data_IF_092731088558
#
_entry.id   IF_092731088558
#
_cell.length_a   1.000
_cell.length_b   1.000
_cell.length_c   1.000
_cell.angle_alpha   90.00
_cell.angle_beta   90.00
_cell.angle_gamma   90.00
#
_symmetry.space_group_name_H-M   'P 1'
#
loop_
_entity.id
_entity.type
_entity.pdbx_description
1 polymer ?
#
# COMPACT_ATOMS: atom_id res chain seq x y z
N UNK A 1 33.62 -19.44 -5.75
CA UNK A 1 33.77 -18.59 -5.07
C UNK A 1 33.07 -18.52 -4.12
N UNK A 2 32.95 -18.84 -2.86
CA UNK A 2 32.02 -18.64 -1.57
C UNK A 2 31.68 -17.08 -1.57
N UNK A 3 30.28 -16.79 -1.53
CA UNK A 3 29.65 -15.36 -1.66
C UNK A 3 30.11 -14.93 -0.08
N UNK A 4 30.42 -13.67 0.37
CA UNK A 4 30.44 -13.81 1.65
C UNK A 4 29.48 -13.76 2.88
N UNK A 5 29.53 -14.28 3.83
CA UNK A 5 28.09 -14.79 4.66
C UNK A 5 28.16 -13.54 5.64
N UNK A 6 26.55 -12.33 5.06
CA UNK A 6 26.75 -11.14 5.73
C UNK A 6 26.36 -11.65 7.10
N UNK A 7 26.86 -10.70 7.82
CA UNK A 7 27.09 -10.69 9.83
C UNK A 7 25.66 -10.43 9.72
N UNK A 8 24.80 -10.82 10.61
CA UNK A 8 24.03 -10.55 11.51
C UNK A 8 23.72 -8.81 11.98
N UNK A 9 24.24 -7.82 12.47
CA UNK A 9 24.50 -6.69 12.88
C UNK A 9 24.99 -6.26 11.07
N UNK A 10 25.37 -6.62 10.11
CA UNK A 10 26.23 -5.52 9.00
C UNK A 10 24.84 -5.04 8.75
N UNK A 11 25.52 -3.87 7.96
CA UNK A 11 24.51 -2.79 7.27
C UNK A 11 23.36 -3.59 5.75
N UNK A 12 22.44 -3.67 6.10
CA UNK A 12 21.38 -4.76 5.67
C UNK A 12 21.67 -3.83 3.76
N UNK A 13 21.77 -5.42 3.10
CA UNK A 13 21.88 -5.18 1.89
C UNK A 13 20.82 -4.65 0.97
N UNK A 14 19.84 -4.75 1.43
CA UNK A 14 18.83 -3.73 0.67
C UNK A 14 18.89 -2.35 0.69
N UNK A 15 19.97 -1.40 1.52
CA UNK A 15 19.83 -0.07 1.37
C UNK A 15 19.26 0.32 2.35
N UNK A 16 18.59 -0.03 3.27
CA UNK A 16 17.66 0.44 4.06
C UNK A 16 18.60 0.88 5.31
N UNK A 17 19.49 0.99 5.36
CA UNK A 17 20.44 1.92 6.58
C UNK A 17 20.30 0.88 7.95
N UNK A 18 19.04 -0.09 7.90
CA UNK A 18 19.24 -0.79 9.11
C UNK A 18 20.09 -1.85 9.30
N UNK A 19 20.54 -2.47 10.54
CA UNK A 19 21.68 -3.49 10.27
C UNK A 19 20.63 -4.62 10.07
N UNK A 20 21.31 -5.87 9.36
CA UNK A 20 20.42 -7.10 8.63
C UNK A 20 19.67 -7.80 9.32
N UNK A 21 19.70 -7.76 10.77
CA UNK A 21 18.83 -8.54 11.74
C UNK A 21 17.63 -7.89 12.01
N UNK A 22 17.26 -6.75 11.96
CA UNK A 22 16.94 -5.50 12.11
C UNK A 22 15.57 -5.39 10.84
N UNK A 23 16.28 -6.12 9.37
CA UNK A 23 15.73 -5.52 8.09
C UNK A 23 15.51 -7.11 7.37
N UNK A 24 16.07 -7.03 6.58
CA UNK A 24 15.77 -8.64 5.47
C UNK A 24 15.57 -9.93 6.47
N UNK A 25 16.61 -9.80 7.53
CA UNK A 25 16.61 -11.34 8.13
C UNK A 25 14.98 -11.68 9.29
N UNK A 26 15.14 -9.70 9.76
CA UNK A 26 14.05 -10.14 10.60
C UNK A 26 12.35 -10.13 9.45
N UNK A 27 12.36 -9.58 8.21
CA UNK A 27 11.15 -9.89 7.80
C UNK A 27 10.91 -11.42 7.51
N UNK A 28 12.28 -12.33 8.21
CA UNK A 28 11.93 -14.00 8.29
C UNK A 28 11.35 -14.26 9.55
N UNK A 29 11.32 -13.56 10.46
CA UNK A 29 10.94 -13.78 11.58
C UNK A 29 9.37 -13.03 11.84
N UNK A 30 8.46 -13.25 10.50
CA UNK A 30 7.02 -12.83 10.82
C UNK A 30 6.69 -14.33 11.18
N UNK A 31 6.83 -14.13 13.07
CA UNK A 31 6.04 -15.74 13.67
C UNK A 31 4.84 -15.53 13.57
N UNK A 32 3.90 -16.45 12.28
CA UNK A 32 2.62 -16.75 12.78
C UNK A 32 2.84 -17.33 14.02
N UNK A 33 1.46 -16.45 14.75
CA UNK A 33 0.76 -16.94 16.02
C UNK A 33 1.12 -18.05 16.94
N UNK A 34 2.10 -18.31 17.80
CA UNK A 34 2.26 -19.89 18.52
C UNK A 34 1.03 -20.56 19.20
N UNK A 35 0.02 -19.74 18.58
CA UNK A 35 -1.40 -21.25 18.65
C UNK A 35 -1.62 -21.67 17.04
N UNK A 36 -1.38 -20.95 16.16
CA UNK A 36 -1.74 -21.23 15.14
C UNK A 36 -0.48 -22.47 14.57
N UNK A 37 0.78 -22.24 14.67
CA UNK A 37 2.02 -23.54 15.02
C UNK A 37 1.87 -24.82 15.84
N UNK A 38 0.92 -24.39 16.93
CA UNK A 38 0.26 -25.49 17.68
C UNK A 38 -0.61 -26.36 16.94
N UNK A 39 -1.42 -26.08 16.66
CA UNK A 39 -2.93 -26.21 16.12
C UNK A 39 -2.40 -26.97 14.83
N UNK A 40 -1.86 -26.48 14.00
CA UNK A 40 -0.70 -27.31 12.63
C UNK A 40 0.03 -28.07 12.79
N UNK A 41 0.32 -28.13 14.32
CA UNK A 41 1.66 -29.34 14.95
C UNK A 41 0.43 -30.78 15.08
N UNK A 42 -0.49 -29.82 16.40
CA UNK A 42 -1.80 -30.83 16.78
C UNK A 42 -2.47 -31.61 15.26
N UNK A 43 -3.26 -31.16 14.68
CA UNK A 43 -3.36 -31.74 13.26
C UNK A 43 -2.61 -32.57 12.29
N UNK A 44 -1.44 -32.43 12.40
CA UNK A 44 -0.14 -33.25 11.54
C UNK A 44 -0.39 -34.21 12.04
N UNK A 45 -0.01 -34.70 13.80
CA UNK A 45 0.03 -35.70 14.52
C UNK A 45 -1.24 -36.24 14.13
N UNK A 46 -2.40 -35.85 14.70
CA UNK A 46 -3.52 -36.51 14.26
C UNK A 46 -3.70 -37.39 13.19
N UNK A 47 -3.69 -36.61 11.62
CA UNK A 47 -3.28 -36.98 10.35
C UNK A 47 -2.62 -37.88 10.29
N UNK A 48 -1.17 -38.19 11.16
CA UNK A 48 -0.79 -39.23 11.29
C UNK A 48 -0.72 -40.43 11.80
N UNK A 49 -1.77 -40.27 13.01
CA UNK A 49 -2.17 -41.58 13.70
C UNK A 49 -3.09 -42.66 12.52
N UNK A 50 -2.51 -43.71 13.39
CA UNK A 50 -3.18 -44.81 12.80
C UNK A 50 -2.36 -45.24 11.17
N UNK A 51 -1.77 -44.20 10.39
CA UNK A 51 -1.22 -44.47 9.13
C UNK A 51 0.42 -45.21 9.30
N UNK A 52 0.38 -46.67 8.78
CA UNK A 52 1.43 -47.33 8.38
C UNK A 52 2.72 -46.46 7.31
N UNK A 53 3.65 -45.99 7.55
CA UNK A 53 4.64 -45.61 6.88
C UNK A 53 5.93 -46.58 6.35
N UNK A 54 6.05 -47.22 5.47
CA UNK A 54 6.99 -48.17 5.12
C UNK A 54 8.49 -47.62 4.90
N UNK A 55 8.54 -46.30 4.56
CA UNK A 55 9.45 -45.66 4.45
C UNK A 55 10.04 -44.02 5.21
N UNK A 56 11.26 -43.68 5.67
CA UNK A 56 10.84 -42.05 5.79
C UNK A 56 10.82 -40.82 4.73
N UNK A 57 10.91 -41.75 3.52
CA UNK A 57 10.59 -40.86 2.29
C UNK A 57 8.99 -40.85 1.85
N UNK A 58 8.21 -42.20 2.44
CA UNK A 58 6.91 -42.12 2.89
C UNK A 58 6.00 -40.85 3.29
N UNK A 59 6.95 -41.44 4.86
CA UNK A 59 6.41 -40.50 5.45
C UNK A 59 6.23 -38.65 5.38
N UNK A 60 7.63 -38.29 4.92
CA UNK A 60 7.63 -37.04 4.05
C UNK A 60 7.11 -36.49 2.95
N UNK A 61 6.73 -37.49 2.23
CA UNK A 61 5.90 -37.17 1.38
C UNK A 61 4.63 -37.46 1.86
N UNK A 62 3.62 -37.65 2.99
CA UNK A 62 2.87 -37.68 3.14
C UNK A 62 2.51 -36.24 4.21
N UNK A 63 3.55 -35.61 5.07
CA UNK A 63 3.74 -34.31 5.40
C UNK A 63 3.67 -33.40 4.34
N UNK A 64 4.35 -33.19 3.31
CA UNK A 64 4.12 -32.51 2.02
C UNK A 64 2.84 -32.11 1.82
N UNK A 65 2.62 -33.41 1.15
CA UNK A 65 0.99 -33.72 0.84
C UNK A 65 -0.18 -32.89 1.93
N UNK A 66 0.04 -33.29 3.31
CA UNK A 66 -0.72 -33.03 3.71
C UNK A 66 -0.91 -31.26 4.44
N UNK A 67 0.60 -30.78 4.52
CA UNK A 67 0.41 -29.50 4.32
C UNK A 67 0.40 -28.62 3.18
N UNK A 68 0.80 -29.05 1.82
CA UNK A 68 -0.20 -28.27 0.71
C UNK A 68 -1.42 -28.44 0.54
N UNK A 69 -2.39 -29.43 1.00
CA UNK A 69 -3.61 -29.86 1.28
C UNK A 69 -4.04 -28.36 1.93
N UNK A 70 -3.84 -28.31 3.45
CA UNK A 70 -3.90 -26.98 4.40
C UNK A 70 -3.88 -25.68 3.81
N UNK A 71 -2.49 -25.50 2.93
CA UNK A 71 -2.24 -24.14 2.47
C UNK A 71 -3.32 -24.03 1.65
N UNK A 72 -3.69 -24.82 0.31
CA UNK A 72 -4.63 -24.53 -0.19
C UNK A 72 -5.86 -24.68 -0.10
N UNK A 73 -6.43 -25.06 1.06
CA UNK A 73 -7.79 -24.64 1.68
C UNK A 73 -8.38 -23.20 1.94
N UNK A 74 -9.43 -23.01 1.22
CA UNK A 74 -9.83 -21.54 1.94
C UNK A 74 -10.61 -21.47 2.98
N UNK A 75 -9.61 -20.29 3.73
CA UNK A 75 -10.29 -19.72 5.53
C UNK A 75 -11.12 -18.71 5.40
N UNK A 76 -12.34 -18.41 6.27
CA UNK A 76 -13.14 -17.79 6.46
C UNK A 76 -12.41 -15.92 7.15
N UNK A 77 -11.33 -16.50 7.25
CA UNK A 77 -10.37 -15.09 7.86
C UNK A 77 -9.96 -14.14 6.91
N UNK A 78 -9.62 -15.16 5.57
CA UNK A 78 -9.05 -14.34 4.69
C UNK A 78 -10.06 -14.35 3.59
N UNK A 79 -11.48 -14.48 3.86
CA UNK A 79 -12.41 -14.19 3.25
C UNK A 79 -12.20 -15.16 1.89
N UNK A 80 -11.98 -16.40 2.40
CA UNK A 80 -12.02 -17.48 1.11
C UNK A 80 -10.49 -17.55 0.44
N UNK A 81 -9.36 -17.00 0.80
CA UNK A 81 -8.43 -17.34 0.12
C UNK A 81 -8.13 -18.37 0.71
N UNK A 82 -7.05 -19.06 0.12
CA UNK A 82 -6.20 -19.78 0.82
C UNK A 82 -4.58 -19.31 1.62
N UNK A 83 -4.11 -19.71 2.89
CA UNK A 83 -3.24 -19.30 3.55
C UNK A 83 -1.87 -19.29 2.10
N UNK A 84 -1.75 -19.64 1.42
CA UNK A 84 -0.97 -19.96 0.57
C UNK A 84 -0.97 -18.81 -0.44
N UNK A 85 -2.64 -18.99 -1.09
CA UNK A 85 -2.58 -17.21 -2.02
C UNK A 85 -2.27 -16.02 -0.85
N UNK A 86 -3.06 -16.04 0.42
CA UNK A 86 -2.30 -14.94 1.02
C UNK A 86 -1.11 -14.84 1.30
N UNK A 87 -0.13 -15.33 1.05
CA UNK A 87 1.05 -15.54 1.61
C UNK A 87 2.02 -14.87 0.29
N UNK A 88 1.04 -15.12 -0.80
CA UNK A 88 1.22 -14.80 -2.53
C UNK A 88 0.76 -13.09 -2.67
N UNK A 89 0.12 -13.34 -2.21
CA UNK A 89 -0.63 -11.15 -1.48
C UNK A 89 0.12 -10.61 -1.43
N UNK A 90 0.66 -11.08 0.03
CA UNK A 90 1.43 -10.12 1.04
C UNK A 90 2.86 -10.27 0.01
N UNK A 91 3.51 -11.68 -0.49
CA UNK A 91 5.39 -11.63 -0.70
C UNK A 91 5.53 -11.23 -2.33
N UNK A 92 4.60 -11.74 -3.41
CA UNK A 92 4.86 -11.71 -4.38
C UNK A 92 3.63 -10.63 -5.16
N UNK A 93 2.83 -9.34 -4.72
CA UNK A 93 2.09 -8.93 -5.60
C UNK A 93 1.79 -8.96 -6.75
N UNK A 94 2.96 -9.01 -7.40
CA UNK A 94 3.30 -8.52 -8.82
C UNK A 94 4.22 -9.59 -9.40
N UNK A 95 4.03 -10.51 -8.75
CA UNK A 95 4.49 -11.74 -9.38
C UNK A 95 4.02 -13.34 -9.29
N UNK A 96 2.52 -13.15 -8.90
CA UNK A 96 1.58 -13.49 -8.79
C UNK A 96 0.29 -13.40 -9.90
N UNK A 97 0.31 -13.64 -11.27
CA UNK A 97 -0.81 -13.81 -12.20
C UNK A 97 -1.60 -14.72 -12.03
N UNK A 98 -1.74 -15.73 -12.20
CA UNK A 98 -2.36 -16.66 -11.39
C UNK A 98 -3.57 -15.79 -10.52
N UNK A 99 -3.05 -14.72 -9.31
CA UNK A 99 -4.11 -14.26 -8.27
C UNK A 99 -4.62 -12.85 -8.74
N UNK A 100 -3.19 -12.35 -9.33
CA UNK A 100 -4.13 -10.48 -9.36
C UNK A 100 -2.99 -9.82 -11.13
N UNK A 101 -3.78 -9.29 -11.77
CA UNK A 101 -3.25 -9.25 -13.12
C UNK A 101 -3.35 -7.52 -13.01
N UNK A 102 -2.02 -7.18 -12.97
CA UNK A 102 -2.00 -5.68 -13.14
C UNK A 102 -1.55 -4.95 -14.70
N UNK A 103 -2.34 -4.19 -15.45
CA UNK A 103 -2.18 -3.98 -17.07
C UNK A 103 -1.50 -2.58 -16.91
N UNK A 104 0.07 -2.78 -17.84
CA UNK A 104 1.30 -1.95 -18.16
C UNK A 104 0.61 -0.48 -18.55
N UNK A 105 -0.31 -0.38 -19.39
CA UNK A 105 -1.50 0.78 -19.72
C UNK A 105 -2.91 0.25 -19.48
N UNK A 106 -3.25 1.45 -18.82
CA UNK A 106 -4.97 1.31 -18.48
C UNK A 106 -6.22 1.27 -20.08
N UNK A 107 -6.86 0.72 -19.87
CA UNK A 107 -8.07 0.49 -21.33
C UNK A 107 -8.62 2.22 -20.95
N UNK A 108 -8.54 2.84 -19.53
CA UNK A 108 -9.37 3.71 -19.77
C UNK A 108 -8.65 5.01 -19.04
N UNK A 109 -8.86 6.58 -19.27
CA UNK A 109 -8.38 7.44 -19.06
C UNK A 109 -8.37 7.45 -17.50
N UNK A 110 -7.31 7.65 -16.61
CA UNK A 110 -7.80 7.68 -14.90
C UNK A 110 -8.30 9.01 -13.91
N UNK A 111 -9.13 8.37 -13.68
CA UNK A 111 -9.98 9.82 -12.87
C UNK A 111 -9.58 9.41 -11.31
N UNK A 112 -8.49 10.42 -10.61
CA UNK A 112 -7.93 9.92 -9.30
C UNK A 112 -7.49 11.17 -8.89
N UNK A 113 -6.99 11.44 -8.03
CA UNK A 113 -6.50 12.66 -6.76
C UNK A 113 -5.14 12.59 -7.39
N UNK A 114 -4.06 11.58 -7.31
CA UNK A 114 -3.03 11.93 -7.70
C UNK A 114 -2.89 12.16 -9.37
N UNK A 115 -3.45 11.63 -9.82
CA UNK A 115 -3.32 12.04 -11.72
C UNK A 115 -3.53 13.03 -11.71
N UNK A 116 -4.94 13.90 -11.01
CA UNK A 116 -5.34 15.27 -11.19
C UNK A 116 -3.87 16.32 -10.28
N UNK A 117 -3.47 15.92 -9.71
CA UNK A 117 -2.28 16.15 -8.96
C UNK A 117 -1.08 16.26 -9.53
N UNK A 118 -0.55 15.35 -10.65
CA UNK A 118 0.39 15.00 -10.92
C UNK A 118 0.50 15.89 -12.95
N UNK A 119 -0.79 15.95 -13.41
CA UNK A 119 -0.57 16.81 -14.42
C UNK A 119 -0.63 18.03 -13.92
N UNK A 120 -1.44 18.67 -12.61
CA UNK A 120 -1.26 20.08 -11.97
C UNK A 120 0.50 20.31 -12.26
N UNK A 121 1.67 18.89 -11.58
CA UNK A 121 2.98 19.02 -11.33
C UNK A 121 3.27 19.01 -13.04
N UNK A 122 2.83 18.41 -13.79
CA UNK A 122 3.42 18.44 -15.10
C UNK A 122 3.13 19.96 -15.65
N UNK A 123 2.50 20.78 -15.55
CA UNK A 123 1.88 21.87 -16.39
C UNK A 123 2.61 22.91 -15.72
N UNK A 124 3.42 22.97 -13.77
CA UNK A 124 3.89 23.66 -13.44
C UNK A 124 5.37 23.57 -13.89
N UNK A 125 5.63 22.39 -14.00
CA UNK A 125 7.20 21.92 -14.38
C UNK A 125 7.22 22.62 -16.08
N UNK A 126 6.63 22.15 -16.96
CA UNK A 126 6.25 22.64 -18.17
C UNK A 126 7.39 22.35 -19.18
N UNK A 127 8.00 23.08 -20.20
CA UNK A 127 9.33 22.75 -20.95
C UNK A 127 10.56 23.26 -20.58
N UNK A 128 9.99 24.73 -19.84
CA UNK A 128 11.28 25.26 -19.55
C UNK A 128 11.92 25.09 -17.82
N UNK A 129 11.15 23.79 -17.65
CA UNK A 129 11.73 23.33 -16.05
C UNK A 129 11.23 24.47 -14.90
N UNK A 130 11.02 24.16 -13.69
CA UNK A 130 10.42 24.70 -12.33
C UNK A 130 11.46 24.81 -11.55
N UNK A 131 11.84 25.93 -11.66
CA UNK A 131 13.66 26.40 -10.03
C UNK A 131 12.55 26.14 -8.57
N UNK A 132 13.33 25.17 -8.14
CA UNK A 132 12.68 25.00 -6.73
C UNK A 132 12.92 26.17 -5.61
N UNK A 133 12.57 26.19 -4.97
CA UNK A 133 12.85 26.88 -3.02
C UNK A 133 14.46 26.61 -2.93
N UNK A 134 14.75 27.83 -2.23
CA UNK A 134 16.76 27.03 -1.45
C UNK A 134 16.61 25.79 -0.62
N UNK A 135 15.22 25.25 -0.40
CA UNK A 135 15.69 24.05 0.75
C UNK A 135 14.54 23.19 -0.30
N UNK A 136 15.02 23.06 -1.86
CA UNK A 136 14.35 22.20 -2.91
C UNK A 136 13.17 21.52 -3.28
N UNK A 137 12.52 22.33 -2.04
CA UNK A 137 10.67 22.15 -2.61
C UNK A 137 10.06 23.55 -3.39
N UNK A 138 8.84 22.48 -4.01
CA UNK A 138 7.66 23.50 -4.71
C UNK A 138 7.74 24.84 -4.39
N UNK A 139 8.20 26.01 -5.36
CA UNK A 139 7.65 27.28 -4.90
C UNK A 139 6.03 27.63 -4.57
N UNK A 140 5.99 28.49 -3.65
CA UNK A 140 4.83 28.89 -2.95
C UNK A 140 3.72 29.13 -3.98
N UNK A 141 3.73 29.54 -4.86
CA UNK A 141 2.75 30.02 -5.61
C UNK A 141 2.18 29.04 -6.39
N UNK A 142 3.49 27.74 -6.66
CA UNK A 142 2.74 27.01 -7.81
C UNK A 142 1.96 26.36 -6.67
N UNK A 143 2.07 26.10 -5.17
CA UNK A 143 1.27 25.43 -4.18
C UNK A 143 0.26 26.04 -3.43
N UNK A 144 -0.23 27.38 -3.74
CA UNK A 144 -1.16 27.73 -4.10
C UNK A 144 -2.31 27.46 -4.75
N UNK A 145 -1.98 28.08 -6.44
CA UNK A 145 -2.58 27.81 -7.39
C UNK A 145 -3.42 26.24 -7.89
N UNK A 146 -2.29 25.49 -7.37
CA UNK A 146 -2.39 23.96 -7.66
C UNK A 146 -3.77 23.52 -6.31
N UNK A 147 -3.67 24.34 -5.48
CA UNK A 147 -4.52 23.69 -3.99
C UNK A 147 -5.87 24.88 -4.25
N UNK A 148 -5.80 25.52 -4.81
CA UNK A 148 -7.05 26.55 -5.12
C UNK A 148 -7.51 25.64 -6.38
N UNK A 149 -6.98 25.29 -7.32
CA UNK A 149 -7.79 24.82 -8.23
C UNK A 149 -8.20 23.17 -8.07
N UNK A 150 -7.66 22.76 -6.88
CA UNK A 150 -7.57 21.01 -6.39
C UNK A 150 -8.76 21.22 -5.34
N UNK A 151 -8.63 21.82 -4.71
CA UNK A 151 -9.90 21.95 -3.58
C UNK A 151 -11.09 23.05 -4.05
N UNK A 152 -10.94 23.79 -4.91
CA UNK A 152 -12.43 25.12 -5.30
C UNK A 152 -11.80 25.88 -4.46
N UNK A 153 -12.66 26.82 -4.57
CA UNK A 153 -12.66 28.17 -3.61
C UNK A 153 -13.27 28.37 -2.14
N UNK A 154 -14.33 27.67 -2.00
CA UNK A 154 -14.68 27.25 -0.61
C UNK A 154 -13.78 26.55 0.44
N UNK A 155 -13.30 25.32 -0.43
CA UNK A 155 -12.77 24.60 0.38
C UNK A 155 -11.23 24.91 0.88
N UNK A 156 -11.17 25.54 -0.26
CA UNK A 156 -9.59 26.49 -0.19
C UNK A 156 -9.45 27.36 1.07
N UNK A 157 -10.67 28.40 0.96
CA UNK A 157 -10.78 29.34 2.13
C UNK A 157 -10.70 28.53 3.62
N UNK A 158 -11.57 27.27 3.38
CA UNK A 158 -11.78 26.85 4.75
C UNK A 158 -10.18 25.67 5.05
N UNK A 159 -9.62 25.54 4.49
CA UNK A 159 -8.82 24.81 5.06
C UNK A 159 -7.51 25.80 5.18
N UNK A 160 -7.53 27.15 4.67
CA UNK A 160 -6.26 27.92 4.21
C UNK A 160 -6.76 29.13 5.74
N UNK A 161 -7.81 28.83 6.51
CA UNK A 161 -8.63 29.67 7.02
C UNK A 161 -7.61 30.56 8.73
N UNK A 162 -7.17 29.49 9.08
CA UNK A 162 -5.84 29.72 10.02
C UNK A 162 -4.38 29.50 9.65
N UNK A 163 -3.72 29.36 8.44
CA UNK A 163 -2.39 29.07 8.10
C UNK A 163 -1.86 29.07 6.81
N UNK A 164 -2.90 29.71 5.72
CA UNK A 164 -2.27 29.70 4.11
C UNK A 164 -1.52 28.40 3.97
N UNK A 165 -1.17 28.85 2.46
CA UNK A 165 -0.49 28.03 1.69
C UNK A 165 1.11 28.86 1.96
N UNK A 166 1.84 28.63 2.79
CA UNK A 166 2.73 28.59 2.83
C UNK A 166 4.47 28.92 2.29
N UNK A 167 4.11 26.97 2.67
CA UNK A 167 5.60 25.96 2.10
C UNK A 167 4.90 24.99 1.36
N UNK A 168 5.32 24.02 0.47
CA UNK A 168 5.35 22.94 -0.21
C UNK A 168 4.39 22.15 0.74
N UNK A 169 4.80 21.78 1.85
CA UNK A 169 4.33 20.96 3.00
C UNK A 169 2.55 21.26 3.42
N UNK A 170 2.21 22.42 3.43
CA UNK A 170 1.00 22.82 3.63
C UNK A 170 0.03 22.39 2.51
N UNK A 171 0.25 21.98 1.43
CA UNK A 171 -0.38 21.38 0.46
C UNK A 171 0.23 19.76 0.01
N UNK A 172 -0.63 19.06 1.51
CA UNK A 172 0.68 18.02 1.43
C UNK A 172 0.51 16.89 0.42
N UNK A 173 -0.78 16.95 -0.69
CA UNK A 173 -0.97 15.72 -1.53
C UNK A 173 -0.24 16.23 -2.84
N UNK A 174 -0.31 17.60 -3.17
CA UNK A 174 0.90 18.08 -4.02
C UNK A 174 2.27 17.50 -3.66
N UNK A 175 2.70 17.53 -2.96
CA UNK A 175 3.99 17.15 -2.02
C UNK A 175 4.04 16.05 -2.08
N UNK A 176 3.29 14.76 -1.67
CA UNK A 176 3.45 13.38 -1.77
C UNK A 176 3.25 13.11 -3.54
N UNK A 177 2.55 13.54 -4.36
CA UNK A 177 2.47 13.41 -5.49
C UNK A 177 3.83 14.16 -6.56
N UNK A 178 4.39 14.78 -6.11
CA UNK A 178 5.68 15.02 -6.58
C UNK A 178 6.64 13.78 -5.81
N UNK A 179 6.92 13.78 -4.81
CA UNK A 179 8.03 12.76 -4.22
C UNK A 179 7.38 11.37 -4.72
N UNK A 180 6.22 10.90 -5.02
CA UNK A 180 6.10 9.48 -6.00
C UNK A 180 6.54 9.86 -7.34
N UNK A 181 6.50 10.74 -7.94
CA UNK A 181 6.78 11.03 -9.26
C UNK A 181 8.02 11.18 -9.10
N UNK A 182 8.75 11.74 -8.24
CA UNK A 182 10.36 11.79 -8.36
C UNK A 182 11.06 10.03 -8.28
N UNK A 183 10.18 9.49 -7.06
CA UNK A 183 10.45 7.85 -7.06
C UNK A 183 10.58 7.27 -7.99
N UNK A 184 9.46 7.64 -8.82
CA UNK A 184 8.85 6.56 -10.36
C UNK A 184 9.81 7.24 -11.57
N UNK A 185 11.26 7.84 -10.97
CA UNK A 185 11.87 8.54 -12.17
C UNK A 185 11.16 9.17 -13.08
N UNK A 186 9.78 9.94 -13.12
CA UNK A 186 8.66 10.37 -13.96
C UNK A 186 9.55 12.56 -13.87
N UNK A 187 9.94 12.74 -12.73
CA UNK A 187 10.44 14.31 -12.18
C UNK A 187 11.51 14.08 -12.04
N UNK A 188 12.61 14.65 -12.41
CA UNK A 188 14.29 14.99 -11.61
C UNK A 188 14.50 16.19 -11.59
N UNK A 189 15.10 16.24 -10.65
CA UNK A 189 16.50 17.88 -10.46
C UNK A 189 17.60 17.51 -11.47
N UNK A 190 17.63 18.61 -12.31
CA UNK A 190 18.57 18.87 -12.91
C UNK A 190 18.86 20.31 -13.29
N UNK A 191 20.32 20.34 -13.10
CA UNK A 191 20.92 21.92 -13.47
C UNK A 191 19.89 22.68 -12.68
N UNK A 192 19.57 22.96 -11.48
CA UNK A 192 19.04 23.63 -10.30
C UNK A 192 17.73 23.38 -10.56
N UNK A 193 16.73 22.91 -11.53
CA UNK A 193 15.38 22.73 -11.94
C UNK A 193 14.72 21.20 -11.72
N UNK A 194 14.04 21.52 -11.23
CA UNK A 194 12.61 20.14 -11.78
C UNK A 194 12.18 20.43 -13.07
N UNK A 195 12.75 18.82 -13.52
CA UNK A 195 12.28 18.11 -15.06
C UNK A 195 11.44 17.06 -15.02
N UNK A 196 10.89 17.20 -16.30
CA UNK A 196 10.31 16.00 -16.67
C UNK A 196 11.18 15.22 -16.93
N UNK A 197 11.47 13.48 -17.03
CA UNK A 197 12.38 12.81 -17.72
C UNK A 197 11.84 12.43 -19.12
N UNK A 198 12.55 11.89 -19.83
CA UNK A 198 12.44 11.95 -21.43
C UNK A 198 11.33 10.68 -21.24
N UNK A 199 11.21 9.82 -20.56
CA UNK A 199 10.41 9.13 -20.55
C UNK A 199 9.06 9.49 -19.87
N UNK A 200 9.17 10.13 -19.15
CA UNK A 200 7.63 11.05 -18.76
C UNK A 200 7.16 11.73 -19.97
N UNK A 201 7.80 12.22 -20.57
CA UNK A 201 7.40 13.22 -21.75
C UNK A 201 6.81 12.29 -22.91
N UNK A 202 7.67 10.75 -23.33
CA UNK A 202 7.35 10.37 -24.51
C UNK A 202 6.23 9.58 -23.84
N UNK A 203 5.69 8.87 -22.36
CA UNK A 203 4.65 8.26 -22.07
C UNK A 203 3.66 9.13 -22.74
N UNK A 204 3.53 10.45 -22.13
CA UNK A 204 2.20 11.05 -22.05
C UNK A 204 1.92 11.45 -23.88
N UNK A 205 2.91 11.84 -24.40
CA UNK A 205 2.47 12.00 -26.06
C UNK A 205 2.20 10.97 -26.32
N UNK A 206 2.26 9.63 -26.14
CA UNK A 206 1.79 8.35 -26.79
C UNK A 206 0.94 7.59 -26.35
N UNK A 207 0.65 7.49 -25.13
CA UNK A 207 -0.17 6.51 -24.38
C UNK A 207 -0.93 7.58 -23.21
N UNK A 208 -0.90 8.85 -22.89
CA UNK A 208 -1.01 10.19 -22.03
C UNK A 208 -0.92 9.38 -20.34
N UNK A 209 -2.04 9.51 -19.92
CA UNK A 209 -2.24 9.54 -18.51
C UNK A 209 -2.74 7.92 -17.86
N UNK A 210 -3.15 7.30 -18.86
CA UNK A 210 -3.08 5.74 -18.54
C UNK A 210 -2.17 4.98 -18.76
N UNK A 211 -0.80 5.12 -19.12
CA UNK A 211 0.29 4.63 -18.96
C UNK A 211 1.34 4.87 -17.64
N UNK A 212 0.51 6.33 -16.79
CA UNK A 212 1.59 7.20 -15.91
C UNK A 212 0.54 6.51 -15.06
N UNK A 213 -0.31 5.98 -14.45
CA UNK A 213 -0.68 5.70 -13.33
C UNK A 213 -0.33 3.85 -12.89
N UNK A 214 0.04 3.02 -13.86
CA UNK A 214 0.11 2.06 -13.37
C UNK A 214 1.64 2.06 -12.72
N UNK A 215 2.29 2.64 -13.16
CA UNK A 215 3.80 3.06 -12.92
C UNK A 215 3.27 3.96 -11.67
N UNK A 216 2.85 4.82 -10.97
CA UNK A 216 2.79 6.00 -9.85
C UNK A 216 2.02 4.76 -8.81
N UNK A 217 1.39 4.19 -9.23
CA UNK A 217 0.60 2.97 -8.40
C UNK A 217 1.50 1.84 -7.90
N UNK A 218 2.35 1.34 -8.57
CA UNK A 218 3.19 0.51 -8.18
C UNK A 218 4.43 1.09 -7.51
N UNK A 219 4.97 2.20 -7.75
CA UNK A 219 5.62 3.50 -7.57
C UNK A 219 5.32 3.64 -5.58
N UNK A 220 3.87 3.67 -5.81
CA UNK A 220 3.57 4.66 -4.21
C UNK A 220 3.21 3.15 -3.59
N UNK A 221 3.14 1.50 -3.94
CA UNK A 221 3.11 0.72 -3.19
C UNK A 221 4.03 0.14 -3.22
N UNK A 222 5.36 -0.01 -3.71
CA UNK A 222 6.56 -0.69 -3.45
C UNK A 222 7.30 -0.23 -2.97
N UNK A 223 7.93 1.33 -3.31
CA UNK A 223 8.70 2.43 -3.08
C UNK A 223 8.66 3.24 -2.11
N UNK A 224 7.27 4.05 -2.06
CA UNK A 224 7.44 4.96 -1.16
C UNK A 224 6.96 4.57 0.24
N UNK A 225 7.26 5.24 1.35
CA UNK A 225 7.24 5.05 2.89
C UNK A 225 5.55 5.40 3.11
N UNK A 226 4.85 4.69 3.43
CA UNK A 226 3.14 5.12 3.94
C UNK A 226 3.65 5.85 5.26
N UNK A 227 4.49 5.53 6.03
CA UNK A 227 4.07 6.07 7.14
C UNK A 227 4.47 7.83 6.89
N UNK A 228 5.25 7.94 5.79
CA UNK A 228 5.87 9.30 5.71
C UNK A 228 4.44 10.66 5.82
N UNK A 229 3.68 9.69 5.60
CA UNK A 229 1.92 10.66 5.44
C UNK A 229 1.54 11.17 6.78
N UNK A 230 1.72 10.56 7.95
CA UNK A 230 1.03 10.33 9.01
C UNK A 230 2.42 10.11 9.88
N UNK A 231 1.64 10.85 11.52
CA UNK A 231 2.40 10.03 12.65
C UNK A 231 2.63 9.08 13.48
N UNK A 232 1.72 8.03 12.59
CA UNK A 232 1.61 6.69 13.45
C UNK A 232 3.01 6.10 13.52
N UNK A 233 3.37 5.07 14.50
CA UNK A 233 4.71 4.12 14.95
C UNK A 233 4.85 3.73 13.58
N UNK A 234 5.75 2.53 13.30
CA UNK A 234 6.19 2.16 11.97
C UNK A 234 5.64 0.70 11.93
N UNK A 235 3.93 0.79 11.74
CA UNK A 235 3.09 -0.43 11.40
C UNK A 235 3.33 -0.89 9.73
N UNK A 236 4.28 -1.41 9.42
CA UNK A 236 4.80 -1.80 7.70
C UNK A 236 3.60 -2.49 7.20
N UNK A 237 3.00 -3.64 7.93
CA UNK A 237 2.92 -4.54 7.77
C UNK A 237 1.15 -4.26 7.01
N UNK A 238 0.82 -2.78 7.39
CA UNK A 238 0.01 -2.52 6.89
C UNK A 238 -0.16 -2.13 4.99
N UNK A 239 0.80 -1.64 5.01
CA UNK A 239 1.71 -1.40 3.53
C UNK A 239 2.03 -3.04 2.73
N UNK A 240 2.46 -3.62 3.33
CA UNK A 240 2.01 -5.47 2.72
C UNK A 240 0.98 -5.59 2.06
N UNK A 241 0.10 -5.36 2.96
CA UNK A 241 -1.21 -6.07 3.09
C UNK A 241 -2.16 -5.07 2.04
N UNK A 242 -1.72 -4.35 1.06
CA UNK A 242 -2.51 -4.13 0.02
C UNK A 242 -3.08 -4.48 -0.94
N UNK A 243 -2.59 -5.30 -1.20
CA UNK A 243 -3.43 -6.39 -2.15
C UNK A 243 -4.40 -6.98 -1.49
N UNK A 244 -4.21 -7.47 0.09
CA UNK A 244 -5.60 -8.18 0.36
C UNK A 244 -6.89 -6.75 0.52
N UNK A 245 -6.07 -5.42 0.28
CA UNK A 245 -7.28 -4.35 0.86
C UNK A 245 -7.86 -4.46 -0.79
N UNK A 246 -7.34 -4.88 -1.44
CA UNK A 246 -7.94 -4.46 -2.94
C UNK A 246 -8.49 -5.95 -3.47
N UNK A 247 -8.72 -6.85 -3.34
CA UNK A 247 -9.22 -8.00 -2.99
C UNK A 247 -10.82 -7.84 -2.47
N UNK A 248 -10.69 -7.50 -1.00
CA UNK A 248 -11.78 -6.74 -0.30
C UNK A 248 -12.61 -5.77 -0.90
N UNK A 249 -12.17 -4.79 -1.23
CA UNK A 249 -12.69 -3.94 -2.04
C UNK A 249 -13.59 -4.46 -3.38
N UNK A 250 -12.46 -5.74 -4.17
CA UNK A 250 -13.41 -5.89 -5.21
C UNK A 250 -14.49 -6.47 -4.96
N UNK A 251 -14.50 -7.12 -3.97
CA UNK A 251 -15.76 -7.99 -3.65
C UNK A 251 -16.68 -7.37 -2.70
N UNK A 252 -16.55 -6.86 -1.97
CA UNK A 252 -17.44 -6.01 -1.21
C UNK A 252 -17.80 -4.61 -1.47
N UNK A 253 -17.00 -3.75 -2.44
CA UNK A 253 -17.00 -2.64 -2.59
C UNK A 253 -18.20 -1.90 -3.29
N UNK A 254 -18.70 -2.96 -4.40
CA UNK A 254 -19.86 -2.76 -5.01
C UNK A 254 -20.59 -2.22 -4.29
N UNK A 255 -21.02 -1.44 -3.35
CA UNK A 255 -21.94 -0.95 -2.50
C UNK A 255 -21.35 0.06 -0.91
N UNK A 256 -21.85 1.49 -0.76
CA UNK A 256 -20.97 1.53 0.14
C UNK A 256 -20.83 0.53 1.77
N UNK A 257 -19.81 1.06 2.31
CA UNK A 257 -19.77 0.39 3.43
C UNK A 257 -18.56 1.17 4.48
N UNK A 258 -19.18 1.14 6.12
CA UNK A 258 -18.12 1.81 7.04
C UNK A 258 -16.85 1.03 6.46
N UNK A 259 -16.34 2.13 7.06
CA UNK A 259 -14.54 1.60 7.03
C UNK A 259 -14.63 0.45 7.97
N UNK A 260 -15.31 0.58 9.07
CA UNK A 260 -14.79 -0.31 9.88
C UNK A 260 -14.76 -2.01 9.58
N UNK A 261 -15.85 -2.07 8.84
CA UNK A 261 -15.95 -3.40 7.91
C UNK A 261 -14.22 -4.01 7.44
N UNK A 262 -13.85 -2.80 6.96
CA UNK A 262 -12.17 -3.23 6.45
C UNK A 262 -11.28 -3.61 7.23
N UNK A 263 -11.60 -2.13 8.46
CA UNK A 263 -10.36 -2.66 9.25
C UNK A 263 -10.79 -4.22 10.19
N UNK A 264 -11.63 -4.66 10.67
CA UNK A 264 -12.56 -5.58 11.04
C UNK A 264 -12.01 -6.84 10.45
N UNK A 265 -12.02 -6.73 8.96
CA UNK A 265 -11.44 -7.63 7.81
C UNK A 265 -9.92 -8.45 7.96
N UNK A 266 -9.51 -7.04 8.10
CA UNK A 266 -7.78 -6.74 8.65
C UNK A 266 -7.41 -7.63 10.17
N UNK A 267 -8.27 -7.12 11.01
CA UNK A 267 -7.88 -7.58 12.25
C UNK A 267 -8.21 -9.46 12.60
N UNK A 268 -9.60 -9.09 11.63
CA UNK A 268 -9.54 -10.62 11.86
C UNK A 268 -8.61 -11.76 11.05
N UNK A 269 -8.36 -11.25 9.99
CA UNK A 269 -7.27 -12.06 9.04
C UNK A 269 -5.83 -11.84 10.23
N UNK A 270 -5.45 -11.05 10.66
CA UNK A 270 -4.46 -10.68 11.07
C UNK A 270 -4.30 -10.10 12.40
N UNK A 271 -4.48 -10.59 13.41
CA UNK A 271 -5.05 -10.59 14.63
C UNK A 271 -3.97 -10.31 15.90
N UNK A 272 -2.78 -10.38 15.32
CA UNK A 272 -1.39 -10.68 15.72
C UNK A 272 -0.70 -8.59 15.90
N UNK A 273 -1.29 -7.92 14.85
CA UNK A 273 -0.94 -6.44 14.55
C UNK A 273 -0.99 -5.77 15.86
N UNK A 274 -1.93 -5.85 16.83
CA UNK A 274 -2.13 -5.08 18.02
C UNK A 274 -0.27 -5.28 18.95
N UNK A 275 -0.02 -6.38 19.04
CA UNK A 275 0.93 -6.75 19.69
C UNK A 275 2.14 -5.98 19.20
N UNK A 276 2.19 -5.74 17.66
CA UNK A 276 3.64 -5.05 17.35
C UNK A 276 3.64 -3.36 17.91
N UNK A 277 2.91 -3.10 19.05
CA UNK A 277 2.92 -1.39 18.95
C UNK A 277 2.63 -1.46 20.23
N UNK A 278 3.46 -0.15 20.17
CA UNK A 278 3.81 0.20 21.78
C UNK A 278 2.37 0.47 22.75
N UNK A 279 2.03 0.49 23.55
CA UNK A 279 1.16 0.85 24.96
C UNK A 279 1.24 2.77 24.40
N UNK A 280 0.13 3.19 24.00
CA UNK A 280 -0.39 4.50 24.03
C UNK A 280 -1.10 5.31 24.91
N UNK A 281 -0.80 6.34 25.42
CA UNK A 281 -2.06 6.82 26.67
C UNK A 281 -2.84 7.17 26.75
N UNK A 282 -3.65 6.96 25.25
CA UNK A 282 -5.28 7.46 24.33
C UNK A 282 -5.51 6.52 24.15
N UNK A 283 -5.09 5.90 23.26
CA UNK A 283 -5.86 4.58 22.43
C UNK A 283 -5.23 3.48 22.45
N UNK A 284 -5.88 2.02 22.83
CA UNK A 284 -5.76 0.90 22.83
C UNK A 284 -4.74 0.73 21.48
N UNK A 285 -3.64 0.03 21.47
CA UNK A 285 -2.87 -0.68 20.23
C UNK A 285 -3.46 -1.69 19.38
N UNK A 286 -4.92 -1.99 19.40
CA UNK A 286 -5.84 -2.22 18.70
C UNK A 286 -6.79 -0.56 17.49
N UNK A 287 -7.16 0.40 18.59
CA UNK A 287 -7.80 1.15 17.68
C UNK A 287 -6.25 1.78 17.09
N UNK A 288 -5.31 2.06 17.50
CA UNK A 288 -3.94 2.21 16.68
C UNK A 288 -4.34 1.57 15.23
N UNK A 289 -3.94 0.50 15.13
CA UNK A 289 -3.70 -0.11 14.18
C UNK A 289 -5.11 0.18 12.84
N UNK A 290 -6.37 0.09 13.76
CA UNK A 290 -7.50 0.69 13.00
C UNK A 290 -7.60 2.37 12.41
N UNK A 291 -7.36 3.14 13.08
CA UNK A 291 -6.49 4.23 12.50
C UNK A 291 -5.75 4.37 11.71
N UNK A 292 -4.49 3.63 11.92
CA UNK A 292 -3.80 3.89 11.13
C UNK A 292 -3.66 2.91 9.63
N UNK A 293 -4.63 1.90 9.24
CA UNK A 293 -5.12 1.07 8.88
C UNK A 293 -6.44 2.46 7.42
N UNK A 294 -6.70 3.03 8.80
CA UNK A 294 -8.08 3.83 7.80
C UNK A 294 -7.11 5.07 6.86
N UNK A 295 -6.43 5.67 7.81
CA UNK A 295 -5.46 6.63 7.38
C UNK A 295 -4.44 6.83 5.74
N UNK A 296 -3.96 5.65 6.47
CA UNK A 296 -2.87 5.11 5.49
C UNK A 296 -3.33 4.28 4.02
N UNK A 297 -4.19 3.64 4.09
CA UNK A 297 -5.04 2.91 3.14
C UNK A 297 -6.26 3.00 2.54
N UNK A 298 -7.19 3.43 3.55
CA UNK A 298 -8.77 3.64 3.07
C UNK A 298 -8.18 5.35 2.15
N UNK A 299 -8.08 6.24 2.90
CA UNK A 299 -7.70 7.27 2.80
C UNK A 299 -6.70 7.80 2.07
N UNK A 300 -5.36 7.47 1.96
CA UNK A 300 -4.05 8.22 1.45
C UNK A 300 -3.70 7.25 0.60
N UNK A 301 -4.33 5.37 0.17
CA UNK A 301 -3.79 4.95 -1.10
C UNK A 301 -5.26 4.65 -1.68
N UNK A 302 -6.75 4.05 -1.05
CA UNK A 302 -7.43 3.61 -2.06
C UNK A 302 -8.08 4.78 -2.69
N UNK A 303 -8.28 5.82 -1.97
CA UNK A 303 -9.05 7.28 -1.98
C UNK A 303 -8.15 8.06 -2.70
N UNK A 304 -6.82 8.13 -2.42
CA UNK A 304 -5.57 9.11 -3.16
C UNK A 304 -5.31 8.32 -4.29
N UNK A 305 -5.89 6.96 -4.89
CA UNK A 305 -5.31 6.54 -6.21
C UNK A 305 -6.73 6.26 -6.98
N UNK A 306 -7.94 7.01 -6.54
CA UNK A 306 -9.55 6.72 -7.10
C UNK A 306 -10.09 4.84 -7.35
N UNK A 307 -9.47 4.22 -6.53
CA UNK A 307 -9.38 2.95 -6.11
C UNK A 307 -11.07 2.86 -5.92
N UNK A 308 -11.23 3.70 -4.61
CA UNK A 308 -12.59 3.92 -3.78
C UNK A 308 -13.08 5.62 -3.69
N UNK A 309 -14.14 5.55 -3.42
CA UNK A 309 -14.87 6.82 -2.57
C UNK A 309 -14.40 6.33 -1.33
N UNK A 310 -13.92 7.42 -0.49
CA UNK A 310 -13.97 7.39 0.82
C UNK A 310 -13.93 8.95 0.85
N UNK A 311 -15.54 8.96 2.11
CA UNK A 311 -15.86 9.65 2.06
C UNK A 311 -16.60 9.86 3.96
N UNK A 312 -16.52 11.10 4.45
CA UNK A 312 -16.17 11.27 5.83
C UNK A 312 -17.77 11.32 6.43
N UNK A 313 -18.24 10.58 6.83
CA UNK A 313 -19.73 10.42 7.70
C UNK A 313 -20.12 11.56 8.37
N UNK A 314 -19.12 12.10 9.03
CA UNK A 314 -19.05 12.89 10.11
C UNK A 314 -18.52 14.26 10.00
N UNK A 315 -18.74 15.77 10.48
CA UNK A 315 -18.01 16.91 10.26
C UNK A 315 -16.57 16.55 11.78
N UNK A 316 -16.79 15.77 12.46
CA UNK A 316 -15.77 15.89 13.50
C UNK A 316 -14.71 15.81 12.80
N UNK A 317 -13.82 16.42 13.68
CA UNK A 317 -11.93 16.61 13.20
C UNK A 317 -11.38 15.30 13.58
N UNK A 318 -11.67 15.02 14.92
CA UNK A 318 -10.25 14.15 15.70
C UNK A 318 -10.97 12.51 15.92
N UNK A 319 -12.52 12.36 15.12
CA UNK A 319 -12.90 11.13 14.96
C UNK A 319 -13.67 10.70 14.14
N UNK A 320 -12.88 10.59 12.74
CA UNK A 320 -14.06 10.86 11.53
C UNK A 320 -13.82 9.22 11.00
N UNK A 321 -15.50 9.06 11.42
CA UNK A 321 -15.99 7.95 10.52
C UNK A 321 -16.18 8.14 9.00
N UNK A 322 -15.81 6.88 8.18
CA UNK A 322 -15.44 7.15 6.77
C UNK A 322 -16.80 5.95 6.45
N UNK A 323 -17.40 6.17 4.98
CA UNK A 323 -18.43 5.13 4.06
C UNK A 323 -16.76 5.11 3.00
N UNK A 324 -16.91 4.08 2.23
CA UNK A 324 -16.18 3.41 1.62
C UNK A 324 -16.97 2.30 0.46
N UNK A 325 -16.58 3.40 -1.05
CA UNK A 325 -16.99 2.18 -2.31
C UNK A 325 -15.92 1.73 -3.03
N UNK A 326 -15.72 0.61 -3.95
CA UNK A 326 -15.18 0.77 -4.72
C UNK A 326 -15.56 1.50 -6.49
N UNK A 327 -14.94 1.90 -6.82
CA UNK A 327 -14.84 2.53 -8.44
C UNK A 327 -14.35 2.21 -9.14
N UNK A 328 -14.92 2.18 -10.52
CA UNK A 328 -14.94 1.50 -11.55
C UNK A 328 -12.96 1.68 -11.89
N UNK A 329 -12.16 2.38 -11.68
CA UNK A 329 -10.66 2.12 -11.57
C UNK A 329 -10.00 1.62 -11.20
N UNK A 330 -11.02 0.64 -9.81
CA UNK A 330 -10.33 -0.79 -9.56
C UNK A 330 -10.09 -1.84 -10.46
N UNK A 331 -11.27 -2.02 -11.13
CA UNK A 331 -11.06 -3.14 -11.87
C UNK A 331 -10.20 -2.77 -12.97
N UNK A 332 -10.23 -1.66 -13.34
CA UNK A 332 -9.29 -1.37 -14.34
C UNK A 332 -7.73 -1.59 -13.76
N UNK A 333 -7.11 -1.39 -12.58
CA UNK A 333 -6.43 -1.19 -11.90
C UNK A 333 -5.46 -2.86 -11.75
N UNK A 334 -6.56 -3.49 -11.40
CA UNK A 334 -6.21 -4.54 -11.28
C UNK A 334 -7.41 -5.85 -11.12
N UNK A 335 -7.15 -7.06 -11.61
CA UNK A 335 -7.52 -7.72 -12.33
C UNK A 335 -7.79 -9.07 -11.31
N UNK A 336 -8.56 -9.83 -10.35
CA UNK A 336 -8.15 -11.24 -9.43
C UNK A 336 -8.81 -11.82 -10.41
N UNK A 337 -7.57 -13.40 -10.74
CA UNK A 337 -8.24 -14.45 -11.30
C UNK A 337 -8.51 -15.28 -10.30
N UNK A 338 -9.21 -15.29 -9.39
CA UNK A 338 -9.43 -16.52 -8.18
C UNK A 338 -11.18 -16.66 -8.56
N UNK A 339 -10.96 -18.23 -8.55
CA UNK A 339 -12.15 -18.39 -8.73
C UNK A 339 -13.45 -18.24 -8.22
N UNK A 340 -14.31 -18.20 -8.33
CA UNK A 340 -15.82 -17.59 -7.12
C UNK A 340 -15.76 -18.89 -6.03
#
# INVERSE_FOLDING_TARGET
MKNPAIGRNDPCPCGSGKKFRKCCLGRQEFKLSDGAAAEASADLRQAMEGMPFGSLTEAQAFVERHMQQRNQRPLDEFHGLSPEQMHRMLHFPFASPELAIFPDVLDTSPTAPIMTLFGMLVEAIGEKGLKPTAKGNLPRKVCREAALAYWGEEVYREKTRFGGINREEDFFDLHIARLVAQLAGLVRKYKGKFILSRNCRALLAEKGLAALYPLLFRTYVERFNWSYRDRYPELRFIQTAFLFTLYLLTRYGGSWRPHEFYEDSLLHAFPMLPDELPQHPVFSPEDEVRRCYTWRTLVHFVGFFGLAAVEPVSDKRIDREYRVKGLPLLHAAVQFQLSE
#
